data_IF_807696365059
#
_entry.id   IF_807696365059
#
_cell.length_a   1.000
_cell.length_b   1.000
_cell.length_c   1.000
_cell.angle_alpha   90.00
_cell.angle_beta   90.00
_cell.angle_gamma   90.00
#
_symmetry.space_group_name_H-M   'P 1'
#
loop_
_entity.id
_entity.type
_entity.pdbx_description
1 polymer ?
#
# COMPACT_ATOMS: atom_id res chain seq x y z
N UNK A 1 -8.84 -5.33 -12.35
CA UNK A 1 -7.83 -5.81 -12.89
C UNK A 1 -6.49 -6.33 -12.41
N UNK A 2 -6.21 -7.31 -13.29
CA UNK A 2 -5.21 -8.46 -12.47
C UNK A 2 -3.34 -7.41 -12.74
N UNK A 3 -2.70 -7.90 -11.35
CA UNK A 3 -1.53 -7.16 -11.01
C UNK A 3 -1.06 -8.05 -10.63
N UNK A 4 0.61 -7.92 -10.94
CA UNK A 4 1.66 -9.02 -10.31
C UNK A 4 1.68 -7.73 -8.93
N UNK A 5 1.25 -8.40 -7.66
CA UNK A 5 1.36 -7.63 -6.13
C UNK A 5 3.52 -7.92 -5.54
N UNK A 6 3.84 -7.22 -5.65
CA UNK A 6 5.50 -7.21 -5.20
C UNK A 6 5.57 -6.10 -4.14
N UNK A 7 6.24 -6.70 -3.25
CA UNK A 7 6.54 -6.13 -2.18
C UNK A 7 8.36 -6.07 -1.44
N UNK A 8 8.80 -4.82 -1.80
CA UNK A 8 10.07 -4.65 -1.34
C UNK A 8 10.60 -4.40 -0.18
N UNK A 9 10.88 -6.23 0.44
CA UNK A 9 10.88 -5.66 2.10
C UNK A 9 11.77 -5.30 2.48
N UNK A 10 13.28 -5.61 2.03
CA UNK A 10 14.35 -4.52 2.17
C UNK A 10 14.14 -2.58 2.06
N UNK A 11 13.36 -2.43 1.18
CA UNK A 11 12.73 -1.08 1.77
C UNK A 11 11.81 -0.71 2.30
N UNK A 12 11.11 -1.39 2.82
CA UNK A 12 9.74 -1.41 4.11
C UNK A 12 10.21 -1.47 5.32
N UNK A 13 11.95 -2.22 5.72
CA UNK A 13 12.49 -2.35 7.07
C UNK A 13 13.49 -0.86 7.18
N UNK A 14 14.64 -0.87 6.23
CA UNK A 14 15.45 -0.23 6.48
C UNK A 14 15.43 1.27 5.36
N UNK A 15 14.27 1.69 4.40
CA UNK A 15 14.08 2.45 3.51
C UNK A 15 15.10 2.64 2.59
N UNK A 16 16.22 2.05 2.34
CA UNK A 16 17.13 1.78 1.05
C UNK A 16 16.29 0.43 0.46
N UNK A 17 16.77 0.65 -0.60
CA UNK A 17 16.41 -0.58 -1.96
C UNK A 17 17.35 -0.77 -2.51
N UNK A 18 18.20 -1.91 -1.68
CA UNK A 18 19.01 -2.24 -2.95
C UNK A 18 18.46 -3.20 -3.95
N UNK A 19 16.79 -3.22 -4.11
CA UNK A 19 16.16 -3.97 -4.86
C UNK A 19 15.88 -3.25 -6.07
N UNK A 20 16.38 -1.86 -5.47
CA UNK A 20 16.35 -0.83 -7.40
C UNK A 20 16.20 -1.86 -8.55
N UNK A 21 17.31 -2.68 -8.69
CA UNK A 21 17.60 -2.64 -10.48
C UNK A 21 16.93 -3.93 -10.46
N UNK A 22 16.39 -4.96 -9.49
CA UNK A 22 15.71 -5.84 -9.38
C UNK A 22 14.26 -5.41 -10.09
N UNK A 23 13.87 -4.71 -9.68
CA UNK A 23 12.89 -4.05 -9.70
C UNK A 23 12.24 -3.10 -10.87
N UNK A 24 13.13 -2.21 -11.24
CA UNK A 24 13.60 -2.40 -12.88
C UNK A 24 14.10 -3.40 -13.89
N UNK A 25 14.58 -4.71 -13.53
CA UNK A 25 14.55 -5.23 -14.67
C UNK A 25 13.04 -6.03 -14.63
N UNK A 26 12.54 -6.53 -13.73
CA UNK A 26 10.82 -6.59 -13.80
C UNK A 26 10.01 -6.05 -14.65
N UNK A 27 9.94 -4.82 -14.01
CA UNK A 27 9.00 -4.31 -14.75
C UNK A 27 9.13 -4.16 -16.36
N UNK A 28 10.64 -3.82 -16.76
CA UNK A 28 10.64 -3.83 -18.38
C UNK A 28 10.67 -5.58 -18.90
N UNK A 29 10.31 -6.88 -18.25
CA UNK A 29 10.13 -8.01 -18.80
C UNK A 29 9.05 -8.68 -18.68
N UNK A 30 8.12 -8.62 -17.47
CA UNK A 30 7.01 -8.73 -17.02
C UNK A 30 5.63 -8.04 -18.04
N UNK A 31 4.81 -9.07 -18.77
CA UNK A 31 3.82 -7.99 -19.63
C UNK A 31 2.40 -7.77 -18.66
N UNK A 32 2.89 -8.54 -17.34
CA UNK A 32 1.72 -8.62 -16.44
C UNK A 32 1.90 -6.77 -15.72
N UNK A 33 0.71 -6.11 -15.27
CA UNK A 33 0.95 -4.85 -14.62
C UNK A 33 1.34 -4.94 -12.85
N UNK A 34 3.23 -4.87 -12.92
CA UNK A 34 2.98 -4.46 -11.99
C UNK A 34 2.33 -3.55 -10.57
N UNK A 35 1.99 -3.97 -9.43
CA UNK A 35 1.63 -3.01 -8.16
C UNK A 35 2.58 -2.81 -7.11
N UNK A 36 3.70 -2.15 -6.76
CA UNK A 36 4.72 -2.03 -5.85
C UNK A 36 4.69 -1.41 -4.42
N UNK A 37 5.09 -1.95 -3.42
CA UNK A 37 5.07 -1.78 -1.80
C UNK A 37 6.40 -1.78 -1.74
N UNK A 38 6.97 -1.33 -0.55
CA UNK A 38 7.79 -1.36 -0.02
C UNK A 38 8.53 -0.17 -0.04
N UNK A 39 9.05 0.96 0.98
CA UNK A 39 10.08 1.88 1.21
C UNK A 39 9.74 3.05 0.02
N UNK A 40 8.57 3.39 0.10
CA UNK A 40 7.96 4.31 -0.65
C UNK A 40 7.70 5.73 0.07
N UNK A 41 9.17 6.87 0.29
CA UNK A 41 8.58 7.31 1.44
C UNK A 41 8.79 9.27 0.84
N UNK A 42 8.96 9.13 -0.44
CA UNK A 42 9.20 10.55 -1.66
C UNK A 42 8.68 10.38 -2.99
N UNK A 43 8.43 11.81 -3.20
CA UNK A 43 7.92 11.97 -4.54
C UNK A 43 8.89 11.47 -5.67
N UNK A 44 9.79 11.95 -5.16
CA UNK A 44 10.99 11.63 -6.63
C UNK A 44 11.19 9.78 -6.59
N UNK A 45 11.15 9.06 -5.04
CA UNK A 45 10.76 7.73 -5.26
C UNK A 45 9.38 7.63 -6.15
N UNK A 46 8.37 8.11 -5.60
CA UNK A 46 6.91 7.79 -6.23
C UNK A 46 7.44 7.87 -7.98
N UNK A 47 7.44 8.99 -8.88
CA UNK A 47 8.11 9.21 -9.52
C UNK A 47 8.92 8.78 -10.64
N UNK A 48 9.96 7.99 -10.11
CA UNK A 48 10.37 6.83 -10.75
C UNK A 48 10.40 5.83 -10.74
N UNK A 49 9.74 4.97 -9.93
CA UNK A 49 8.67 3.78 -9.96
C UNK A 49 7.92 3.85 -11.04
N UNK A 50 6.80 5.14 -11.38
CA UNK A 50 5.91 5.00 -11.97
C UNK A 50 6.42 5.38 -13.74
N UNK A 51 7.24 6.76 -13.47
CA UNK A 51 7.68 6.78 -14.86
C UNK A 51 8.57 6.49 -15.50
N UNK A 52 9.34 5.98 -14.95
CA UNK A 52 10.50 5.64 -15.66
C UNK A 52 11.24 4.22 -15.36
N UNK A 53 10.12 3.15 -14.64
CA UNK A 53 10.61 2.23 -14.85
C UNK A 53 9.08 1.55 -14.98
N UNK A 54 8.53 2.02 -15.13
CA UNK A 54 7.07 1.38 -15.58
C UNK A 54 6.49 0.83 -14.82
N UNK A 55 5.97 0.79 -13.49
CA UNK A 55 6.04 0.30 -12.62
C UNK A 55 3.78 1.19 -12.84
N UNK A 56 2.89 0.22 -12.57
CA UNK A 56 1.67 0.89 -13.20
C UNK A 56 1.03 1.49 -11.95
N UNK A 57 1.31 0.60 -10.19
CA UNK A 57 0.71 2.00 -9.37
C UNK A 57 1.67 1.10 -8.08
N UNK A 58 1.87 2.38 -7.61
CA UNK A 58 2.58 1.91 -5.80
C UNK A 58 1.57 2.30 -4.61
N UNK A 59 2.00 1.23 -3.76
CA UNK A 59 1.40 1.23 -2.89
C UNK A 59 2.47 2.54 -1.78
N UNK A 60 1.78 2.93 -0.81
CA UNK A 60 1.73 3.56 0.27
C UNK A 60 1.50 2.81 1.45
N UNK A 61 2.31 2.52 2.32
CA UNK A 61 2.02 2.01 3.73
C UNK A 61 1.88 2.84 4.78
N UNK A 62 3.12 3.22 5.67
CA UNK A 62 3.45 3.91 6.96
C UNK A 62 3.64 5.26 6.34
N UNK A 63 4.23 5.57 5.02
CA UNK A 63 4.25 6.69 4.91
C UNK A 63 2.95 7.88 4.51
N UNK A 64 1.96 6.94 4.02
CA UNK A 64 0.68 7.42 3.89
C UNK A 64 -0.15 8.36 5.02
N UNK A 65 0.44 7.98 6.39
CA UNK A 65 -0.15 7.67 7.88
C UNK A 65 0.81 9.28 8.16
N UNK A 66 2.01 9.04 8.32
CA UNK A 66 3.21 9.51 8.55
C UNK A 66 3.22 11.15 7.81
N UNK A 67 2.63 11.01 6.69
CA UNK A 67 2.76 12.56 6.09
C UNK A 67 1.74 12.13 5.28
N UNK A 68 0.96 12.63 5.48
CA UNK A 68 0.04 12.77 4.97
C UNK A 68 -0.31 13.89 3.72
N UNK A 69 0.68 14.88 3.84
CA UNK A 69 0.86 15.77 2.67
C UNK A 69 1.36 14.75 1.40
N UNK A 70 2.73 14.05 1.51
CA UNK A 70 3.03 12.95 0.18
C UNK A 70 1.97 12.30 -0.30
N UNK A 71 0.72 12.03 0.66
CA UNK A 71 -0.20 11.11 -0.57
C UNK A 71 -1.14 12.13 -0.85
N UNK A 72 -1.29 13.33 -0.25
CA UNK A 72 -2.26 13.83 -1.15
C UNK A 72 -1.56 14.72 -2.44
N UNK A 73 0.00 15.13 -2.45
CA UNK A 73 0.68 15.06 -3.72
C UNK A 73 0.48 14.28 -4.74
N UNK A 74 0.81 12.94 -4.41
CA UNK A 74 0.50 11.73 -5.11
C UNK A 74 -0.21 11.35 -5.53
N UNK A 75 -1.72 11.16 -4.90
CA UNK A 75 -3.23 11.46 -5.27
C UNK A 75 -3.45 11.90 -6.40
N UNK A 76 -3.36 13.77 -6.23
CA UNK A 76 -3.01 14.80 -6.62
C UNK A 76 -2.55 14.32 -8.54
N UNK A 77 -1.35 13.97 -8.68
CA UNK A 77 -0.51 13.89 -10.02
C UNK A 77 -0.87 12.48 -10.08
N UNK A 78 -1.19 11.77 -9.70
CA UNK A 78 -0.94 10.20 -9.92
C UNK A 78 -2.41 9.19 -9.87
N UNK A 79 -3.29 9.93 -9.44
CA UNK A 79 -4.67 9.47 -8.79
C UNK A 79 -4.66 7.93 -8.67
N UNK A 80 -5.52 6.78 -9.67
CA UNK A 80 -5.72 5.47 -9.17
C UNK A 80 -4.79 4.75 -9.17
N UNK A 81 -3.39 5.44 -9.73
CA UNK A 81 -1.83 4.57 -9.62
C UNK A 81 -0.94 4.40 -7.91
N UNK A 82 -1.96 5.49 -7.27
CA UNK A 82 -1.50 5.46 -5.92
C UNK A 82 -2.92 4.52 -4.92
N UNK A 83 -2.36 3.08 -4.64
CA UNK A 83 -2.63 3.02 -3.59
C UNK A 83 -2.56 2.98 -1.83
N UNK A 84 -2.64 3.03 -1.09
CA UNK A 84 -2.76 2.83 0.62
C UNK A 84 -2.71 1.35 0.94
N UNK A 85 -1.70 0.75 1.68
CA UNK A 85 -1.25 -0.29 2.72
C UNK A 85 -1.88 -0.17 3.79
N UNK A 86 -2.70 -1.13 4.16
CA UNK A 86 -3.48 -0.90 5.94
C UNK A 86 -3.36 -2.58 6.17
N UNK A 87 -2.49 -2.04 7.08
CA UNK A 87 -2.08 -3.65 7.89
C UNK A 87 -3.06 -3.25 8.72
N UNK A 88 -3.75 -4.50 9.50
CA UNK A 88 -4.65 -4.51 11.09
C UNK A 88 -4.41 -5.61 11.65
N UNK A 89 -4.53 -5.66 12.61
CA UNK A 89 -4.79 -6.84 13.55
C UNK A 89 -5.93 -6.70 14.58
N UNK A 90 -6.93 -7.16 14.50
CA UNK A 90 -8.22 -7.40 15.86
C UNK A 90 -8.70 -5.75 15.46
N UNK A 91 -8.62 -5.33 13.77
CA UNK A 91 -9.53 -4.10 13.94
C UNK A 91 -8.68 -2.84 13.80
N UNK A 92 -6.96 -3.05 14.28
CA UNK A 92 -6.14 -1.73 14.45
C UNK A 92 -5.65 -1.78 13.65
N UNK A 93 -5.54 -0.43 13.32
CA UNK A 93 -4.02 -0.27 12.32
C UNK A 93 -2.54 -0.72 12.36
N UNK A 94 -1.76 -1.30 11.98
CA UNK A 94 0.03 -1.48 12.24
C UNK A 94 0.49 -0.62 11.29
N UNK A 95 1.88 -0.20 11.73
CA UNK A 95 2.66 0.95 11.24
C UNK A 95 4.49 0.07 11.27
N UNK A 96 5.09 0.72 10.60
CA UNK A 96 6.35 0.48 10.39
C UNK A 96 6.80 -0.85 10.38
N UNK A 97 6.38 -1.63 9.08
CA UNK A 97 6.33 -2.98 8.97
C UNK A 97 6.07 -3.67 9.76
N UNK A 98 4.62 -3.50 10.57
CA UNK A 98 3.63 -4.21 11.21
C UNK A 98 4.07 -4.40 12.74
N UNK A 99 5.46 -3.60 13.03
CA UNK A 99 6.02 -3.51 14.19
C UNK A 99 4.91 -2.31 15.63
N UNK A 100 5.18 -1.52 15.05
CA UNK A 100 3.70 -1.01 15.79
C UNK A 100 2.45 -0.55 16.07
N UNK A 101 2.00 -1.19 16.96
CA UNK A 101 0.80 -0.55 16.89
C UNK A 101 -0.05 1.15 16.84
N UNK A 102 -1.06 0.56 16.88
CA UNK A 102 -1.70 2.61 16.91
C UNK A 102 -3.33 1.81 17.38
N UNK A 103 -3.73 3.20 18.17
CA UNK A 103 -5.13 2.72 18.47
C UNK A 103 -6.38 3.38 17.77
N UNK A 104 -5.56 3.60 16.19
CA UNK A 104 -6.37 3.89 15.22
C UNK A 104 -6.95 2.97 14.46
N UNK A 105 -8.51 2.66 14.41
CA UNK A 105 -8.85 1.83 13.15
C UNK A 105 -8.51 1.34 12.25
N UNK A 106 -8.65 0.62 11.54
CA UNK A 106 -8.27 0.27 10.29
C UNK A 106 -9.82 0.83 9.17
N UNK A 107 -10.66 0.87 9.69
CA UNK A 107 -11.33 1.47 8.52
C UNK A 107 -11.76 3.08 9.30
N UNK A 108 -11.37 4.10 10.02
CA UNK A 108 -11.12 5.43 10.17
C UNK A 108 -9.61 5.37 9.14
N UNK A 109 -8.82 4.77 9.34
CA UNK A 109 -7.94 5.06 8.44
C UNK A 109 -8.69 5.07 7.16
N UNK A 110 -8.73 3.96 7.14
CA UNK A 110 -9.41 3.97 5.40
C UNK A 110 -9.97 4.98 4.91
N UNK A 111 -11.39 5.85 5.87
CA UNK A 111 -12.08 7.14 5.71
C UNK A 111 -11.28 8.16 5.72
N UNK A 112 -10.17 8.29 6.39
CA UNK A 112 -9.01 9.41 5.93
C UNK A 112 -8.57 9.48 4.84
N UNK A 113 -7.93 8.11 4.28
CA UNK A 113 -7.25 8.13 3.17
C UNK A 113 -8.44 7.94 1.58
N UNK A 114 -9.41 7.83 2.51
CA UNK A 114 -10.36 8.19 0.72
C UNK A 114 -10.82 9.75 0.48
N UNK A 115 -10.84 10.44 2.29
CA UNK A 115 -10.97 11.76 1.95
C UNK A 115 -9.86 12.88 1.38
N UNK A 116 -8.57 12.01 1.67
CA UNK A 116 -7.24 12.31 0.58
C UNK A 116 -7.44 12.06 -0.69
N UNK A 117 -8.81 11.31 -1.42
CA UNK A 117 -8.34 11.05 -2.67
C UNK A 117 -8.53 9.65 -3.01
N UNK A 118 -8.13 8.63 -2.31
CA UNK A 118 -7.31 7.28 -2.53
C UNK A 118 -8.96 6.60 -2.75
N UNK A 119 -8.33 5.66 -3.91
CA UNK A 119 -9.78 5.26 -4.35
C UNK A 119 -9.21 3.55 -4.20
N UNK A 120 -8.07 2.96 -3.47
CA UNK A 120 -7.68 1.82 -3.83
C UNK A 120 -6.88 1.03 -2.23
N UNK A 121 -7.19 0.85 -1.56
CA UNK A 121 -6.52 -0.17 -0.15
C UNK A 121 -6.24 -1.33 -0.52
N UNK A 122 -4.89 -2.09 -0.62
CA UNK A 122 -4.47 -2.88 0.04
C UNK A 122 -4.55 -3.19 1.34
N UNK A 123 -6.04 -4.50 2.20
CA UNK A 123 -5.51 -4.79 3.73
C UNK A 123 -5.31 -5.90 4.00
N UNK A 124 -4.36 -6.17 4.80
CA UNK A 124 -3.76 -7.35 5.42
C UNK A 124 -4.46 -7.11 6.74
N UNK A 125 -4.88 -8.60 7.28
CA UNK A 125 -4.96 -9.20 8.52
C UNK A 125 -4.22 -9.78 8.62
N UNK A 126 -2.69 -9.03 9.41
CA UNK A 126 -1.89 -9.58 10.32
C UNK A 126 -1.84 -11.00 11.35
N UNK A 127 -3.05 -10.51 11.94
CA UNK A 127 -3.30 -11.77 12.72
C UNK A 127 -3.75 -12.80 11.97
N UNK A 128 -4.51 -13.29 10.71
CA UNK A 128 -4.57 -14.39 10.14
C UNK A 128 -3.65 -14.58 9.15
N UNK A 129 -2.74 -13.87 8.49
CA UNK A 129 -1.70 -13.72 7.37
C UNK A 129 -0.65 -15.39 7.64
N UNK A 130 0.07 -15.93 7.02
CA UNK A 130 0.30 -17.12 7.48
C UNK A 130 -0.68 -18.25 7.89
N UNK A 131 -1.63 -18.70 8.69
CA UNK A 131 -2.34 -18.82 9.21
C UNK A 131 -2.94 -20.22 8.56
N UNK A 132 -3.12 -20.12 7.08
CA UNK A 132 -3.85 -21.01 6.28
C UNK A 132 -5.40 -21.11 6.53
N UNK A 133 -5.92 -19.75 7.57
CA UNK A 133 -7.64 -19.82 7.63
C UNK A 133 -8.16 -19.42 6.49
N UNK A 134 -7.40 -18.68 5.79
CA UNK A 134 -8.38 -18.03 4.97
C UNK A 134 -8.48 -16.72 5.26
N UNK A 135 -8.82 -15.30 4.44
CA UNK A 135 -9.24 -14.08 4.68
C UNK A 135 -10.05 -13.68 5.71
N UNK A 136 -9.94 -12.81 6.45
CA UNK A 136 -10.63 -11.94 7.54
C UNK A 136 -11.89 -11.11 6.76
N UNK A 137 -12.69 -12.22 5.76
CA UNK A 137 -13.83 -11.84 5.53
C UNK A 137 -14.77 -11.10 6.04
N UNK A 138 -15.40 -10.91 7.42
CA UNK A 138 -15.93 -9.87 7.83
C UNK A 138 -14.88 -8.50 8.18
N UNK A 139 -14.04 -9.05 8.47
CA UNK A 139 -13.20 -7.33 8.54
C UNK A 139 -13.17 -6.52 7.16
N UNK A 140 -12.77 -7.10 6.27
CA UNK A 140 -12.81 -7.20 4.72
C UNK A 140 -14.54 -6.09 4.52
N UNK A 141 -14.91 -6.77 5.09
CA UNK A 141 -16.86 -6.30 4.63
C UNK A 141 -16.73 -5.18 5.05
N UNK A 142 -16.62 -4.80 6.65
CA UNK A 142 -16.40 -3.77 7.38
C UNK A 142 -15.76 -2.78 6.80
N UNK A 143 -14.53 -3.10 6.43
CA UNK A 143 -13.91 -2.03 5.32
C UNK A 143 -14.69 -1.57 4.38
N UNK A 144 -14.85 -2.51 2.94
CA UNK A 144 -15.20 -1.93 1.98
C UNK A 144 -16.67 -1.23 2.38
N UNK A 145 -17.83 -1.49 2.95
CA UNK A 145 -19.22 -0.84 4.06
C UNK A 145 -18.92 0.25 4.47
N UNK A 146 -17.97 0.52 4.90
CA UNK A 146 -18.04 1.74 5.92
C UNK A 146 -16.63 2.47 5.11
N UNK A 147 -16.44 2.32 4.07
CA UNK A 147 -15.09 3.74 3.46
C UNK A 147 -15.71 3.40 2.02
N UNK A 148 -16.26 2.53 1.40
CA UNK A 148 -16.84 2.64 -0.34
C UNK A 148 -15.79 2.35 -0.82
N UNK A 149 -14.24 2.19 -0.12
CA UNK A 149 -13.02 2.21 -0.98
C UNK A 149 -12.92 0.55 -2.15
N UNK A 150 -12.32 0.61 -2.81
CA UNK A 150 -11.76 -0.58 -3.44
C UNK A 150 -10.97 -1.46 -2.61
N UNK A 151 -10.92 -2.66 -1.88
CA UNK A 151 -10.57 -3.31 -0.85
C UNK A 151 -9.72 -4.36 -1.93
N UNK A 152 -8.49 -4.60 -1.59
CA UNK A 152 -8.10 -5.73 -2.38
C UNK A 152 -7.59 -6.56 -0.89
#
# INVERSE_FOLDING_TARGET
SVYLHVVDLDGAFDGKSPNENIIKSMASTVSIPIQLGGGIRSMDKIQRLLENYGIQRVILGTAAIDNTDLLQRAVDKYGDRIAVGIDASKGKAAIKGWVQKTDISAVDLGRKVKDIGVSTVIYTDIAKDGMLSGPNKQETKDMIDQTGLNII
#
